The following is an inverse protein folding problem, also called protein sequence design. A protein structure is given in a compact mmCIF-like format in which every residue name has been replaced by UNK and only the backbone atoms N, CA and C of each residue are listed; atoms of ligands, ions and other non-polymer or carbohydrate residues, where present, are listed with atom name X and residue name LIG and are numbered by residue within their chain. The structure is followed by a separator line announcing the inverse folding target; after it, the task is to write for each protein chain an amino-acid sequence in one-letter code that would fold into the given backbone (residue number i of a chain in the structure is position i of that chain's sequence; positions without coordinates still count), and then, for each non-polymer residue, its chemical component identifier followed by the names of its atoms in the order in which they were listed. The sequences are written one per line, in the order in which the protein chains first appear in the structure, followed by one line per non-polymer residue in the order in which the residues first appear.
data_IF_289693054333
#
_entry.id   IF_289693054333
#
_cell.length_a   1.000
_cell.length_b   1.000
_cell.length_c   1.000
_cell.angle_alpha   90.00
_cell.angle_beta   90.00
_cell.angle_gamma   90.00
#
_symmetry.space_group_name_H-M   'P 1'
#
loop_
_entity.id
_entity.type
_entity.pdbx_description
1 polymer ?
#
# COMPACT_ATOMS: atom_id res chain seq x y z
N UNK A 1 -15.16 13.23 9.97
CA UNK A 1 -15.90 12.41 8.94
C UNK A 1 -15.94 11.11 9.02
N UNK A 2 -16.30 10.39 9.03
CA UNK A 2 -16.03 9.02 8.73
C UNK A 2 -15.72 8.69 7.73
N UNK A 3 -14.43 7.36 7.55
CA UNK A 3 -14.12 7.29 6.26
C UNK A 3 -15.31 7.31 5.18
N UNK A 4 -14.51 7.98 3.72
CA UNK A 4 -15.42 7.97 2.65
C UNK A 4 -15.40 6.30 2.40
N UNK A 5 -16.79 5.92 2.44
CA UNK A 5 -16.69 4.25 1.28
C UNK A 5 -17.53 4.35 0.45
N UNK A 6 -17.38 3.87 -0.75
CA UNK A 6 -18.36 3.25 -2.07
C UNK A 6 -18.08 1.43 -2.63
N UNK A 7 -19.34 1.31 -3.14
CA UNK A 7 -19.36 0.22 -3.83
C UNK A 7 -19.67 0.12 -5.34
N UNK A 8 -19.08 -0.77 -5.72
CA UNK A 8 -18.66 -0.97 -7.66
C UNK A 8 -18.62 -2.83 -7.89
N UNK A 9 -19.11 -2.47 -9.33
CA UNK A 9 -19.58 -3.75 -9.57
C UNK A 9 -20.22 -4.65 -8.82
N UNK A 10 -21.74 -4.24 -8.65
CA UNK A 10 -22.88 -4.69 -7.95
C UNK A 10 -22.19 -5.21 -6.51
N UNK A 11 -21.22 -4.47 -5.86
CA UNK A 11 -20.89 -4.92 -4.63
C UNK A 11 -19.88 -5.44 -4.34
N UNK A 12 -19.07 -6.29 -5.66
CA UNK A 12 -17.70 -7.09 -5.25
C UNK A 12 -16.97 -6.59 -5.12
N UNK A 13 -16.98 -4.66 -5.57
CA UNK A 13 -16.27 -4.36 -5.17
C UNK A 13 -16.34 -3.00 -4.13
N UNK A 14 -15.44 -2.85 -2.47
CA UNK A 14 -15.89 -1.82 -1.80
C UNK A 14 -14.62 -1.14 -1.64
N UNK A 15 -14.74 0.24 -2.10
CA UNK A 15 -13.18 1.25 -1.29
C UNK A 15 -13.64 2.13 -0.36
N UNK A 16 -12.82 2.34 0.39
CA UNK A 16 -12.46 2.81 1.86
C UNK A 16 -11.56 3.98 1.75
N UNK A 17 -11.64 4.97 1.51
CA UNK A 17 -10.52 6.24 1.46
C UNK A 17 -10.20 6.64 3.06
N UNK A 18 -9.16 6.60 3.20
CA UNK A 18 -8.03 7.40 5.03
C UNK A 18 -7.70 8.51 4.28
N UNK A 19 -8.02 9.41 5.23
CA UNK A 19 -7.31 10.95 5.06
C UNK A 19 -6.87 11.09 6.17
N UNK A 20 -5.70 11.98 6.31
CA UNK A 20 -5.42 12.70 7.84
C UNK A 20 -6.36 13.22 8.44
N UNK A 21 -6.52 13.00 9.40
CA UNK A 21 -7.58 13.71 10.08
C UNK A 21 -6.61 15.05 11.21
N UNK A 22 -7.20 16.17 11.43
CA UNK A 22 -6.53 17.15 11.77
C UNK A 22 -5.32 17.79 11.32
N UNK A 23 -5.05 18.65 11.66
CA UNK A 23 -3.74 19.49 11.29
C UNK A 23 -2.88 18.79 11.42
N UNK A 24 -2.75 19.12 12.94
CA UNK A 24 -1.78 18.54 14.04
C UNK A 24 -1.36 17.63 14.17
N UNK A 25 -0.15 16.51 14.02
CA UNK A 25 -0.38 15.40 13.56
C UNK A 25 0.18 14.58 15.18
N UNK A 26 0.28 16.30 16.18
CA UNK A 26 0.69 15.39 17.55
C UNK A 26 -0.22 15.34 18.55
N UNK A 27 -1.74 16.30 17.86
CA UNK A 27 -2.46 15.75 18.57
C UNK A 27 -3.41 14.86 18.62
N UNK A 28 -3.96 14.11 19.41
CA UNK A 28 -5.50 13.23 19.41
C UNK A 28 -6.53 14.41 18.94
N UNK A 29 -7.26 13.98 18.03
CA UNK A 29 -8.90 14.64 17.70
C UNK A 29 -9.75 13.54 17.80
N UNK A 30 -11.19 14.09 18.28
CA UNK A 30 -12.18 13.10 18.22
C UNK A 30 -12.18 12.43 16.60
N UNK A 31 -12.09 12.88 15.68
CA UNK A 31 -12.39 12.57 14.48
C UNK A 31 -11.37 11.29 13.74
N UNK A 32 -10.06 12.13 14.59
CA UNK A 32 -9.09 11.01 14.16
C UNK A 32 -9.29 9.18 14.81
N UNK A 33 -9.61 9.42 16.33
CA UNK A 33 -10.15 8.79 16.90
C UNK A 33 -11.29 7.80 16.62
N UNK A 34 -12.34 8.53 15.78
CA UNK A 34 -13.22 7.63 15.07
C UNK A 34 -12.93 6.96 13.70
N UNK A 35 -12.22 7.61 13.45
CA UNK A 35 -11.59 7.08 12.05
C UNK A 35 -10.93 5.75 12.26
N UNK A 36 -10.35 5.81 12.91
CA UNK A 36 -9.07 4.60 14.00
C UNK A 36 -10.54 3.37 13.91
N UNK A 37 -11.41 3.76 15.36
CA UNK A 37 -12.08 2.82 15.44
C UNK A 37 -12.99 2.34 14.15
N UNK A 38 -13.45 3.30 13.47
CA UNK A 38 -14.25 3.30 12.07
C UNK A 38 -13.48 2.17 11.45
N UNK A 39 -12.20 2.00 10.77
CA UNK A 39 -10.97 1.15 10.27
C UNK A 39 -11.17 -0.18 10.49
N UNK A 40 -10.92 -0.26 12.53
CA UNK A 40 -10.25 -1.36 13.25
C UNK A 40 -12.11 -2.21 12.84
N UNK A 41 -12.40 -1.47 12.92
CA UNK A 41 -14.49 -1.95 13.32
C UNK A 41 -14.73 -2.91 11.26
N UNK A 42 -14.34 -2.16 10.51
CA UNK A 42 -14.10 -2.43 8.92
C UNK A 42 -13.16 -4.06 9.18
N UNK A 43 -11.92 -4.14 9.43
CA UNK A 43 -11.39 -4.80 9.31
C UNK A 43 -12.09 -6.06 10.15
N UNK A 44 -12.60 -5.73 11.45
CA UNK A 44 -12.84 -7.32 12.62
C UNK A 44 -14.15 -7.27 12.04
N UNK A 45 -15.23 -6.88 10.97
CA UNK A 45 -16.11 -7.43 10.33
C UNK A 45 -15.92 -8.33 9.70
N UNK A 46 -14.52 -7.64 8.44
CA UNK A 46 -14.33 -8.82 7.11
C UNK A 46 -13.81 -9.88 7.80
N UNK A 47 -12.96 -10.07 8.85
CA UNK A 47 -12.64 -10.66 9.43
C UNK A 47 -13.63 -12.06 10.35
N UNK A 48 -14.17 -11.19 10.90
CA UNK A 48 -15.74 -11.75 11.41
C UNK A 48 -16.78 -12.75 10.80
N UNK A 49 -16.88 -12.31 9.06
CA UNK A 49 -17.85 -13.04 8.61
C UNK A 49 -16.65 -14.32 7.62
N UNK A 50 -15.59 -14.68 8.13
CA UNK A 50 -15.03 -15.58 7.79
C UNK A 50 -15.81 -17.06 8.20
N UNK A 51 -15.83 -17.60 7.47
CA UNK A 51 -16.91 -19.16 6.97
C UNK A 51 -15.74 -20.37 7.23
N UNK A 52 -14.89 -20.08 7.05
CA UNK A 52 -13.76 -21.09 6.05
C UNK A 52 -12.52 -21.20 7.65
N UNK A 53 -11.93 -22.63 7.58
CA UNK A 53 -11.11 -23.10 8.61
C UNK A 53 -9.37 -21.80 7.97
N UNK A 54 -9.49 -21.08 7.28
CA UNK A 54 -8.23 -20.35 6.95
C UNK A 54 -8.44 -19.06 6.37
N UNK A 55 -8.58 -18.08 7.25
CA UNK A 55 -8.05 -16.42 7.25
C UNK A 55 -5.92 -16.67 6.94
N UNK A 56 -5.70 -15.96 5.75
CA UNK A 56 -4.05 -15.19 5.45
C UNK A 56 -4.32 -14.41 5.65
N UNK A 57 -3.26 -13.45 6.67
CA UNK A 57 -2.88 -12.52 6.71
C UNK A 57 -1.58 -12.33 6.35
N UNK A 58 -1.65 -10.93 5.50
CA UNK A 58 0.12 -10.83 5.22
C UNK A 58 0.45 -9.50 5.34
N UNK A 59 0.66 -8.71 6.23
CA UNK A 59 0.88 -7.49 6.55
C UNK A 59 2.86 -6.58 6.76
N UNK A 60 2.92 -6.09 6.52
CA UNK A 60 4.35 -5.39 6.39
C UNK A 60 4.36 -5.11 7.70
N UNK A 61 3.67 -3.70 7.99
CA UNK A 61 3.57 -3.30 9.88
C UNK A 61 2.24 -3.79 9.61
N UNK A 62 2.34 -4.53 11.12
CA UNK A 62 1.08 -4.71 12.00
C UNK A 62 1.44 -4.62 13.67
N UNK A 63 1.02 -3.70 13.62
CA UNK A 63 1.46 -3.11 15.25
C UNK A 63 0.28 -2.15 15.80
N UNK A 64 -0.93 -2.45 15.96
CA UNK A 64 -1.92 -1.70 16.95
C UNK A 64 -2.04 -1.46 18.16
N UNK A 65 -2.96 -0.03 19.06
CA UNK A 65 -2.46 0.32 20.07
C UNK A 65 -4.18 0.37 19.98
N UNK A 66 -4.19 0.50 21.82
CA UNK A 66 -5.16 0.95 22.55
C UNK A 66 -6.68 0.12 22.03
N UNK A 67 -7.57 0.98 21.77
CA UNK A 67 -9.18 0.30 21.31
C UNK A 67 -8.91 -0.62 19.60
N UNK A 68 -8.00 -0.09 19.12
CA UNK A 68 -7.67 -0.92 17.53
C UNK A 68 -7.17 -2.14 18.10
N UNK A 69 -6.57 -2.33 18.68
CA UNK A 69 -5.62 -3.50 19.27
C UNK A 69 -6.70 -4.21 19.46
N UNK A 70 -7.56 -3.69 20.52
CA UNK A 70 -8.75 -4.82 21.08
C UNK A 70 -9.92 -5.24 20.04
N UNK A 71 -10.19 -4.34 19.26
CA UNK A 71 -11.51 -4.88 18.13
C UNK A 71 -10.54 -5.61 17.49
N UNK A 72 -9.39 -5.46 16.50
CA UNK A 72 -9.16 -6.11 15.86
C UNK A 72 -8.48 -7.68 16.50
N UNK A 73 -8.13 -7.51 17.45
CA UNK A 73 -7.74 -8.47 18.30
C UNK A 73 -8.86 -9.81 18.90
N UNK A 74 -9.53 -9.11 19.17
CA UNK A 74 -11.24 -9.85 19.64
C UNK A 74 -11.60 -10.20 18.49
N UNK A 75 -11.73 -9.82 16.95
CA UNK A 75 -12.15 -10.30 15.95
C UNK A 75 -11.30 -11.59 15.66
N UNK A 76 -10.36 -11.29 15.43
CA UNK A 76 -9.46 -12.88 15.64
C UNK A 76 -9.96 -13.90 16.09
N UNK A 77 -9.65 -13.21 17.69
CA UNK A 77 -10.04 -14.70 19.05
C UNK A 77 -11.31 -15.18 18.49
N UNK A 78 -12.56 -14.23 18.10
CA UNK A 78 -13.11 -14.69 17.98
C UNK A 78 -13.54 -15.71 17.12
N UNK A 79 -12.76 -15.79 16.09
CA UNK A 79 -12.71 -16.49 14.82
C UNK A 79 -11.95 -17.64 15.25
N UNK A 80 -11.07 -17.78 15.92
CA UNK A 80 -9.96 -18.82 16.19
C UNK A 80 -11.06 -19.77 17.26
N UNK A 81 -11.85 -19.27 17.95
CA UNK A 81 -12.74 -20.06 18.85
C UNK A 81 -14.02 -20.60 18.64
N UNK A 82 -14.22 -20.09 16.79
CA UNK A 82 -15.19 -21.15 15.75
C UNK A 82 -14.21 -21.94 14.99
N UNK A 83 -13.05 -22.14 15.60
CA UNK A 83 -11.92 -23.29 14.67
C UNK A 83 -11.81 -22.95 13.15
N UNK A 84 -11.73 -21.40 12.91
CA UNK A 84 -11.20 -20.73 11.81
C UNK A 84 -9.50 -20.88 11.90
N UNK A 85 -9.08 -20.94 11.09
CA UNK A 85 -7.44 -21.33 11.35
C UNK A 85 -6.92 -19.51 10.70
N UNK A 86 -5.88 -19.68 11.69
CA UNK A 86 -5.50 -17.68 12.03
C UNK A 86 -3.96 -17.91 11.20
N UNK A 87 -3.49 -17.46 10.10
CA UNK A 87 -2.14 -17.86 9.67
C UNK A 87 -1.54 -16.47 9.29
N UNK A 88 -0.50 -15.53 9.58
CA UNK A 88 -0.32 -14.46 9.60
C UNK A 88 1.30 -14.38 9.48
N UNK A 89 1.63 -14.05 7.91
CA UNK A 89 3.12 -13.52 7.80
C UNK A 89 3.11 -12.11 7.50
N UNK A 90 4.89 -11.72 8.24
CA UNK A 90 4.87 -10.33 8.39
C UNK A 90 6.37 -10.26 8.16
N UNK A 91 6.68 -8.79 7.98
CA UNK A 91 7.99 -8.88 7.58
C UNK A 91 9.05 -8.79 8.58
N UNK A 92 9.38 -9.24 8.81
CA UNK A 92 10.78 -9.40 9.77
C UNK A 92 12.38 -9.29 9.78
N UNK A 93 12.99 -8.47 10.40
CA UNK A 93 14.25 -8.21 10.31
C UNK A 93 15.44 -9.61 10.46
N UNK A 94 15.84 -9.67 9.15
CA UNK A 94 16.73 -10.60 9.82
C UNK A 94 18.14 -10.37 10.53
N UNK A 95 18.03 -11.50 11.24
CA UNK A 95 19.31 -10.93 12.70
C UNK A 95 20.55 -10.00 12.44
N UNK A 96 20.43 -8.85 13.08
CA UNK A 96 21.91 -8.42 12.65
C UNK A 96 23.14 -9.08 12.72
N UNK A 97 23.38 -9.89 13.60
CA UNK A 97 24.92 -10.79 13.53
C UNK A 97 25.02 -11.72 12.51
N UNK A 98 24.13 -11.81 11.63
CA UNK A 98 24.56 -13.21 10.24
C UNK A 98 24.90 -12.25 8.96
N UNK A 99 24.98 -11.33 9.07
CA UNK A 99 25.38 -10.66 7.75
C UNK A 99 25.57 -9.17 7.97
N UNK A 100 26.11 -8.85 8.69
CA UNK A 100 26.76 -7.44 8.81
C UNK A 100 28.09 -7.49 7.76
N UNK A 101 27.80 -7.28 6.49
CA UNK A 101 29.03 -6.51 5.64
C UNK A 101 28.84 -5.44 5.95
N UNK A 102 29.60 -3.98 6.17
CA UNK A 102 29.32 -2.69 6.41
C UNK A 102 29.69 -2.71 5.01
N UNK A 103 28.26 -1.79 4.02
CA UNK A 103 28.29 -1.83 3.05
C UNK A 103 28.23 0.04 3.09
N UNK A 104 29.13 0.22 2.11
CA UNK A 104 29.31 1.59 2.02
C UNK A 104 28.12 2.11 0.87
N UNK A 105 27.18 1.47 0.52
CA UNK A 105 26.24 1.91 -0.22
C UNK A 105 24.88 3.01 0.64
N UNK A 106 24.32 3.77 -0.67
CA UNK A 106 23.78 4.60 0.36
C UNK A 106 22.26 3.99 1.00
N UNK A 107 22.02 3.89 1.93
CA UNK A 107 20.94 3.12 2.56
C UNK A 107 19.43 3.43 1.79
N UNK A 108 18.61 2.70 1.00
CA UNK A 108 17.55 3.22 0.62
C UNK A 108 16.55 3.02 1.44
N UNK A 109 15.62 4.09 1.15
CA UNK A 109 14.64 3.78 2.71
C UNK A 109 14.08 3.25 3.48
N UNK A 110 13.74 2.50 2.22
CA UNK A 110 12.78 1.77 2.04
C UNK A 110 13.57 0.44 2.53
N UNK A 111 14.52 -0.34 2.57
CA UNK A 111 14.96 -1.37 2.48
C UNK A 111 16.05 -1.81 3.90
N UNK A 112 16.07 -0.57 4.82
CA UNK A 112 16.63 -0.93 6.45
C UNK A 112 15.75 -0.26 7.38
N UNK A 113 14.39 -0.47 6.88
CA UNK A 113 13.26 0.26 8.13
C UNK A 113 12.25 -1.05 8.06
N UNK A 114 12.56 -1.92 9.15
CA UNK A 114 11.62 -2.91 9.56
C UNK A 114 10.85 -2.12 10.54
N UNK A 115 9.73 -2.36 10.38
CA UNK A 115 8.83 -1.60 11.59
C UNK A 115 9.19 -2.25 12.85
N UNK A 116 9.32 -1.15 13.61
CA UNK A 116 9.74 -2.07 15.17
C UNK A 116 8.18 -1.50 15.69
N UNK A 117 7.84 -2.67 16.51
CA UNK A 117 6.99 -3.46 16.88
C UNK A 117 5.76 -4.05 16.55
N UNK A 118 6.09 -4.11 15.14
CA UNK A 118 5.38 -5.71 14.58
C UNK A 118 5.44 -6.45 14.79
N UNK A 119 6.77 -7.29 15.43
CA UNK A 119 7.52 -8.59 15.76
C UNK A 119 6.61 -9.08 17.11
N UNK A 120 6.07 -7.95 18.07
CA UNK A 120 6.10 -8.02 19.23
C UNK A 120 4.75 -7.80 19.13
N UNK A 121 4.00 -7.30 18.58
CA UNK A 121 2.06 -7.26 18.56
C UNK A 121 1.72 -8.54 17.49
N UNK A 122 2.28 -8.92 16.58
CA UNK A 122 2.08 -10.24 16.09
C UNK A 122 2.71 -11.59 16.61
N UNK A 123 3.27 -11.55 17.60
CA UNK A 123 3.89 -12.23 18.81
C UNK A 123 2.51 -12.20 19.73
N UNK A 124 2.48 -11.39 19.97
CA UNK A 124 1.07 -11.20 21.25
C UNK A 124 -0.53 -12.22 20.76
N UNK A 125 -0.22 -12.60 19.25
CA UNK A 125 -1.79 -12.92 18.88
C UNK A 125 -1.27 -14.64 18.73
N UNK A 126 -0.23 -15.06 19.01
CA UNK A 126 0.69 -16.64 18.63
C UNK A 126 -0.01 -17.62 19.44
N UNK A 127 -1.17 -16.99 20.32
CA UNK A 127 -1.80 -17.89 21.51
C UNK A 127 -3.16 -18.54 20.13
N UNK A 128 -3.89 -17.70 19.21
CA UNK A 128 -4.78 -17.81 18.36
C UNK A 128 -4.55 -17.74 17.15
N UNK A 129 -2.86 -17.25 16.57
CA UNK A 129 -2.77 -17.44 15.01
C UNK A 129 -1.39 -18.30 14.82
N UNK A 130 -1.19 -18.83 13.77
CA UNK A 130 -0.22 -19.11 13.21
C UNK A 130 0.96 -18.33 12.73
N UNK A 131 2.01 -17.67 13.46
CA UNK A 131 2.59 -16.49 12.73
C UNK A 131 3.84 -16.69 12.33
N UNK A 132 4.36 -16.40 11.05
CA UNK A 132 5.81 -16.19 10.25
C UNK A 132 6.50 -15.21 10.06
N UNK A 133 7.96 -15.11 10.12
CA UNK A 133 8.24 -13.61 9.61
C UNK A 133 9.06 -14.13 8.38
N UNK A 134 8.97 -13.45 7.71
CA UNK A 134 9.46 -13.26 6.06
C UNK A 134 10.92 -12.66 5.98
N UNK A 135 11.83 -13.03 5.65
CA UNK A 135 12.65 -11.78 5.69
C UNK A 135 13.35 -12.09 4.34
N UNK A 136 14.02 -10.63 4.12
CA UNK A 136 14.75 -10.33 3.18
C UNK A 136 16.05 -9.68 2.71
N UNK A 137 17.24 -10.01 1.96
CA UNK A 137 18.64 -8.84 1.91
C UNK A 137 18.12 -7.54 0.90
N UNK A 138 17.76 -6.63 1.74
CA UNK A 138 17.21 -5.23 1.22
C UNK A 138 16.21 -5.19 0.42
N UNK A 139 15.01 -6.18 0.63
CA UNK A 139 13.61 -5.93 0.31
C UNK A 139 12.93 -6.24 1.08
N UNK A 140 11.58 -5.98 1.22
CA UNK A 140 10.47 -6.25 2.34
C UNK A 140 9.34 -7.08 1.99
N UNK A 141 9.12 -7.63 3.12
CA UNK A 141 7.63 -7.82 2.68
C UNK A 141 6.55 -7.17 3.00
N UNK A 142 6.68 -6.42 1.89
CA UNK A 142 5.75 -5.00 2.12
C UNK A 142 4.18 -5.21 1.14
N UNK A 143 3.49 -6.72 1.50
CA UNK A 143 2.47 -6.53 1.35
C UNK A 143 1.09 -6.30 2.13
N UNK A 144 0.61 -5.88 2.01
CA UNK A 144 -0.81 -5.69 3.31
C UNK A 144 -1.91 -5.97 2.70
N UNK A 145 -2.43 -7.60 3.11
CA UNK A 145 -3.80 -7.98 2.91
C UNK A 145 -4.22 -9.33 3.87
N UNK A 146 -5.46 -9.14 3.54
CA UNK A 146 -6.22 -10.39 3.89
C UNK A 146 -6.85 -10.84 3.03
N UNK A 147 -6.87 -12.13 3.21
CA UNK A 147 -7.50 -13.55 2.70
C UNK A 147 -8.55 -13.87 3.29
N UNK A 148 -9.92 -14.08 3.07
CA UNK A 148 -10.82 -15.28 3.97
C UNK A 148 -11.25 -16.41 2.65
N UNK A 149 -11.65 -17.22 2.84
CA UNK A 149 -12.98 -18.38 2.81
C UNK A 149 -11.99 -18.12 1.17
N UNK A 150 -10.63 -18.50 0.75
CA UNK A 150 -9.87 -18.84 -0.58
C UNK A 150 -10.86 -19.65 -1.60
N UNK A 151 -11.17 -20.78 -0.89
CA UNK A 151 -11.57 -22.19 -1.92
C UNK A 151 -13.20 -21.51 -1.97
N UNK A 152 -13.79 -21.12 -1.19
CA UNK A 152 -15.28 -20.87 -0.91
C UNK A 152 -15.92 -19.93 -2.24
N UNK A 153 -17.25 -19.98 -2.54
CA UNK A 153 -17.71 -19.19 -3.02
C UNK A 153 -18.21 -17.21 -2.28
N UNK A 154 -18.01 -17.26 -1.16
CA UNK A 154 -17.59 -16.52 -0.35
C UNK A 154 -16.32 -15.85 0.23
N UNK A 155 -15.60 -16.39 -1.09
CA UNK A 155 -14.01 -15.40 -0.74
C UNK A 155 -13.77 -13.93 -0.91
N UNK A 156 -13.07 -13.39 0.08
CA UNK A 156 -12.87 -12.08 -0.37
C UNK A 156 -11.46 -11.70 0.28
N UNK A 157 -11.03 -10.81 -0.69
CA UNK A 157 -9.80 -10.36 0.07
C UNK A 157 -9.66 -8.62 0.36
N UNK A 158 -9.03 -8.00 1.49
CA UNK A 158 -8.99 -7.17 1.78
C UNK A 158 -7.59 -6.52 1.52
N UNK A 159 -7.79 -5.64 1.38
CA UNK A 159 -6.33 -4.72 0.57
C UNK A 159 -5.87 -3.39 0.37
N UNK A 160 -4.90 -2.81 -0.20
CA UNK A 160 -4.77 -1.82 -0.57
C UNK A 160 -3.53 -1.13 -0.04
N UNK A 161 -3.16 -0.07 0.10
CA UNK A 161 -1.86 0.79 0.88
C UNK A 161 -1.53 0.83 2.32
N UNK A 162 -2.63 0.88 3.02
CA UNK A 162 -2.66 1.22 4.20
C UNK A 162 -2.14 -0.46 4.92
N UNK A 163 -1.18 0.45 6.05
CA UNK A 163 -0.22 -0.42 7.13
C UNK A 163 -1.43 -0.71 7.94
N UNK A 164 -1.57 -1.87 9.03
CA UNK A 164 -2.29 -1.51 10.16
C UNK A 164 -1.59 -1.40 11.29
N UNK A 165 -1.59 0.36 11.23
CA UNK A 165 -0.89 0.94 12.13
C UNK A 165 -2.01 2.01 12.80
N UNK A 166 -2.26 2.41 14.35
CA UNK A 166 -3.24 3.63 14.41
C UNK A 166 -2.77 5.20 13.35
N UNK A 167 -1.43 5.23 12.77
CA UNK A 167 -0.92 6.36 12.38
C UNK A 167 -1.27 5.97 10.70
N UNK A 168 -1.20 5.05 10.31
CA UNK A 168 -1.94 4.60 8.87
C UNK A 168 -3.12 5.11 9.05
N UNK A 169 -4.26 4.51 9.87
CA UNK A 169 -5.68 4.72 10.07
C UNK A 169 -6.52 6.51 9.84
N UNK A 170 -5.05 6.90 10.85
CA UNK A 170 -5.72 8.38 11.88
C UNK A 170 -5.01 9.37 10.37
N UNK A 171 -3.60 9.52 10.24
CA UNK A 171 -3.04 10.32 9.79
C UNK A 171 -2.50 10.08 8.67
N UNK A 172 -2.09 8.94 7.99
CA UNK A 172 -2.37 9.34 6.33
C UNK A 172 -3.34 9.11 5.30
N UNK A 173 -2.47 9.67 4.43
CA UNK A 173 -3.94 9.16 3.38
C UNK A 173 -3.54 7.69 2.63
N UNK A 174 -4.76 7.56 2.33
CA UNK A 174 -4.33 5.88 2.27
C UNK A 174 -5.99 5.15 1.70
N UNK A 175 -5.57 3.85 0.71
CA UNK A 175 -7.14 3.33 0.27
C UNK A 175 -7.21 1.87 0.80
N UNK A 176 -8.77 1.60 1.16
CA UNK A 176 -8.41 0.10 1.63
C UNK A 176 -9.70 -0.53 0.46
N UNK A 177 -9.59 -1.97 -0.12
CA UNK A 177 -10.05 -2.38 -1.04
C UNK A 177 -10.55 -3.67 -0.35
N UNK A 178 -11.87 -3.82 -0.09
CA UNK A 178 -12.27 -5.16 -0.33
C UNK A 178 -12.91 -5.75 -1.32
N UNK A 179 -12.73 -6.80 -1.65
CA UNK A 179 -12.55 -7.54 -3.08
C UNK A 179 -13.38 -8.98 -3.34
N UNK A 180 -14.77 -8.76 -3.50
CA UNK A 180 -15.53 -10.32 -3.39
C UNK A 180 -15.44 -11.21 -4.59
N UNK A 181 -14.09 -12.04 -4.28
CA UNK A 181 -14.39 -13.04 -5.76
C UNK A 181 -13.38 -14.20 -5.31
N UNK A 182 -13.99 -15.85 -5.27
CA UNK A 182 -13.01 -17.03 -5.18
C UNK A 182 -11.84 -16.79 -6.22
N UNK A 183 -12.10 -16.62 -7.62
CA UNK A 183 -10.68 -16.53 -8.66
C UNK A 183 -9.63 -15.30 -8.22
N UNK A 184 -10.16 -14.77 -7.77
CA UNK A 184 -9.56 -13.04 -7.11
C UNK A 184 -8.34 -13.84 -5.63
N UNK A 185 -9.39 -14.43 -4.49
CA UNK A 185 -8.81 -14.58 -3.76
C UNK A 185 -7.76 -15.51 -4.04
N UNK A 186 -7.85 -16.41 -4.78
CA UNK A 186 -6.74 -17.44 -5.08
C UNK A 186 -5.65 -17.19 -5.58
N UNK A 187 -5.57 -16.18 -6.09
CA UNK A 187 -4.23 -15.46 -6.51
C UNK A 187 -3.51 -15.12 -5.24
N UNK A 188 -4.53 -14.59 -4.02
CA UNK A 188 -3.39 -13.48 -3.27
C UNK A 188 -3.28 -15.01 -1.75
N UNK A 189 -3.80 -16.32 -2.39
CA UNK A 189 -3.72 -17.38 -1.45
C UNK A 189 -2.09 -17.92 -1.97
N UNK A 190 -2.28 -18.04 -3.41
CA UNK A 190 -0.75 -18.57 -3.82
C UNK A 190 0.29 -17.79 -3.28
N UNK A 191 0.09 -16.36 -3.57
CA UNK A 191 1.05 -15.60 -3.08
C UNK A 191 1.51 -16.00 -1.41
N UNK A 192 0.59 -15.76 -0.61
CA UNK A 192 0.76 -16.45 0.79
C UNK A 192 0.94 -17.37 0.78
N UNK A 193 0.79 -18.58 0.36
CA UNK A 193 1.56 -20.12 0.49
C UNK A 193 2.56 -19.72 -0.03
N UNK A 194 3.39 -19.33 -0.79
CA UNK A 194 4.71 -19.06 -1.29
C UNK A 194 5.27 -18.49 -0.22
N UNK A 195 5.04 -17.13 0.13
CA UNK A 195 5.61 -16.60 1.34
C UNK A 195 5.86 -17.34 2.49
N UNK A 196 4.74 -17.70 3.40
CA UNK A 196 4.63 -19.03 4.07
C UNK A 196 5.55 -19.86 4.07
N UNK A 197 5.76 -20.92 3.46
CA UNK A 197 6.26 -21.96 2.75
C UNK A 197 8.07 -21.68 2.45
N UNK A 198 8.38 -20.71 2.39
CA UNK A 198 9.70 -20.37 2.22
C UNK A 198 9.99 -19.33 3.04
N UNK A 199 9.06 -18.59 3.87
CA UNK A 199 10.19 -17.51 4.69
C UNK A 199 10.78 -16.40 4.35
N UNK A 200 11.11 -16.73 3.22
CA UNK A 200 11.90 -15.73 2.71
C UNK A 200 11.90 -14.84 1.58
N UNK A 201 11.45 -13.91 1.08
CA UNK A 201 11.48 -12.57 -0.48
C UNK A 201 12.17 -13.47 -1.61
N UNK A 202 11.92 -14.21 -2.23
CA UNK A 202 12.42 -14.80 -3.59
C UNK A 202 11.45 -14.73 -4.61
N UNK A 203 12.26 -14.36 -5.59
CA UNK A 203 11.29 -13.94 -7.11
C UNK A 203 11.01 -15.52 -7.01
N UNK A 204 9.36 -15.42 -7.50
CA UNK A 204 8.12 -16.25 -8.01
C UNK A 204 8.76 -16.60 -9.36
N UNK A 205 8.90 -17.78 -9.15
CA UNK A 205 9.43 -18.40 -10.84
C UNK A 205 7.75 -18.30 -11.74
N UNK A 206 6.50 -18.08 -10.82
CA UNK A 206 5.31 -18.42 -11.84
C UNK A 206 4.70 -17.68 -12.43
N UNK A 207 4.17 -18.18 -13.25
CA UNK A 207 3.46 -16.95 -14.24
C UNK A 207 1.75 -17.96 -13.60
N UNK A 208 1.93 -17.67 -12.50
CA UNK A 208 0.71 -18.62 -11.43
C UNK A 208 0.14 -16.83 -10.69
N UNK A 209 0.90 -15.85 -10.52
CA UNK A 209 0.49 -14.81 -9.79
C UNK A 209 -0.22 -13.73 -9.94
N UNK A 210 -0.13 -13.95 -11.41
CA UNK A 210 -0.77 -12.79 -12.36
C UNK A 210 -1.69 -13.34 -13.21
N UNK A 211 -2.93 -12.36 -12.96
CA UNK A 211 -4.20 -12.55 -13.95
C UNK A 211 -5.14 -11.54 -14.13
N UNK A 212 -5.96 -11.77 -14.64
CA UNK A 212 -7.38 -10.62 -14.94
C UNK A 212 -8.69 -11.93 -14.75
N UNK A 213 -9.26 -10.94 -13.60
CA UNK A 213 -10.33 -11.44 -13.83
C UNK A 213 -11.69 -10.69 -13.65
N UNK A 214 -12.69 -10.87 -13.59
CA UNK A 214 -13.82 -10.18 -13.81
C UNK A 214 -14.79 -10.02 -12.23
N UNK A 215 -14.71 -9.10 -12.10
CA UNK A 215 -16.28 -8.80 -10.60
C UNK A 215 -17.25 -8.09 -11.34
N UNK A 216 -18.44 -8.73 -11.55
CA UNK A 216 -18.95 -8.29 -12.35
C UNK A 216 -18.56 -7.87 -14.21
N UNK A 217 -18.92 -7.06 -14.51
CA UNK A 217 -18.47 -6.52 -15.66
C UNK A 217 -17.22 -5.90 -15.66
N UNK A 218 -16.34 -5.63 -14.41
CA UNK A 218 -15.52 -4.74 -13.99
C UNK A 218 -14.18 -5.44 -14.57
N UNK A 219 -12.89 -5.53 -15.18
CA UNK A 219 -11.65 -6.05 -15.48
C UNK A 219 -11.19 -5.57 -14.34
N UNK A 220 -10.54 -6.68 -13.67
CA UNK A 220 -9.00 -6.74 -12.29
C UNK A 220 -8.27 -7.27 -12.57
N UNK A 221 -7.19 -6.62 -13.02
CA UNK A 221 -6.02 -7.70 -13.39
C UNK A 221 -4.73 -7.58 -11.15
N UNK A 222 -4.48 -8.81 -11.38
CA UNK A 222 -3.21 -8.55 -10.49
C UNK A 222 -2.23 -9.08 -10.76
N UNK A 223 -1.57 -8.73 -9.66
CA UNK A 223 0.04 -8.79 -10.04
C UNK A 223 0.76 -8.82 -8.55
N UNK A 224 1.99 -9.83 -8.34
CA UNK A 224 2.37 -9.95 -7.78
C UNK A 224 4.19 -9.81 -7.58
N UNK A 225 4.74 -8.76 -7.29
CA UNK A 225 6.12 -8.84 -7.48
C UNK A 225 7.23 -9.53 -5.75
N UNK A 226 8.08 -9.80 -6.15
CA UNK A 226 9.47 -9.92 -7.01
C UNK A 226 9.16 -10.56 -8.52
N UNK A 227 8.19 -11.84 -8.41
CA UNK A 227 8.67 -12.77 -9.67
C UNK A 227 7.87 -12.12 -11.21
N UNK A 228 6.85 -11.14 -10.71
CA UNK A 228 6.09 -10.45 -11.76
C UNK A 228 6.67 -9.44 -11.97
N UNK A 229 7.47 -8.81 -11.71
CA UNK A 229 8.09 -7.26 -11.48
C UNK A 229 7.98 -6.29 -12.73
N UNK A 230 8.72 -7.23 -13.53
CA UNK A 230 8.85 -6.68 -15.09
C UNK A 230 7.25 -6.33 -15.79
N UNK A 231 6.65 -7.48 -15.67
CA UNK A 231 4.95 -7.41 -16.41
C UNK A 231 4.51 -6.17 -15.50
N UNK A 232 4.22 -6.22 -14.09
CA UNK A 232 3.53 -5.06 -13.40
C UNK A 232 4.07 -3.72 -13.69
N UNK A 233 5.38 -3.29 -14.05
CA UNK A 233 5.89 -1.99 -14.37
C UNK A 233 5.34 -1.96 -16.02
N UNK A 234 5.23 -2.73 -16.50
CA UNK A 234 5.03 -2.59 -18.06
C UNK A 234 3.36 -2.64 -18.01
N UNK A 235 2.63 -3.17 -17.56
CA UNK A 235 1.24 -2.77 -17.39
C UNK A 235 0.83 -1.27 -16.33
N UNK A 236 1.61 -0.81 -15.57
CA UNK A 236 1.46 0.55 -15.09
C UNK A 236 1.99 2.29 -16.32
N UNK A 237 3.42 1.25 -16.62
CA UNK A 237 3.81 2.34 -17.47
C UNK A 237 2.37 2.23 -19.24
N UNK A 238 2.38 0.99 -19.15
CA UNK A 238 1.15 0.97 -20.63
C UNK A 238 0.04 1.89 -20.36
N UNK A 239 -0.61 1.81 -19.00
CA UNK A 239 -1.90 2.41 -18.61
C UNK A 239 -0.92 3.69 -18.67
N UNK A 240 -0.10 4.59 -18.22
CA UNK A 240 -0.23 5.59 -18.36
C UNK A 240 0.27 6.61 -20.10
N UNK A 241 0.65 5.56 -21.06
CA UNK A 241 1.06 6.26 -21.85
C UNK A 241 -0.08 5.75 -22.89
N UNK A 242 -1.13 4.96 -22.52
CA UNK A 242 -2.49 4.86 -23.31
C UNK A 242 -3.30 6.10 -23.00
N UNK A 243 -3.11 6.77 -21.34
CA UNK A 243 -3.93 7.76 -21.55
C UNK A 243 -4.07 9.03 -22.31
N UNK A 244 -5.53 9.68 -22.33
CA UNK A 244 -5.73 10.23 -23.05
C UNK A 244 -6.42 11.54 -22.75
N UNK A 245 -6.79 11.47 -21.93
CA UNK A 245 -8.21 12.50 -21.27
C UNK A 245 -7.44 13.23 -19.59
N UNK A 246 -6.92 12.18 -19.35
CA UNK A 246 -6.57 13.08 -17.76
C UNK A 246 -5.61 11.65 -17.17
N UNK A 247 -4.37 11.84 -16.18
CA UNK A 247 -3.50 11.24 -15.45
C UNK A 247 -3.49 11.89 -14.39
N UNK A 248 -3.75 11.05 -13.16
CA UNK A 248 -3.68 12.03 -11.73
C UNK A 248 -2.70 11.03 -11.23
N UNK A 249 -1.64 10.96 -10.08
CA UNK A 249 -1.16 10.13 -9.70
C UNK A 249 -0.96 10.63 -7.79
N UNK A 250 -0.64 9.86 -6.89
CA UNK A 250 -0.82 10.07 -5.25
C UNK A 250 -0.05 8.77 -5.05
N UNK A 251 1.26 9.45 -4.64
CA UNK A 251 2.24 8.24 -3.96
C UNK A 251 3.37 8.82 -2.86
N UNK A 252 3.60 7.90 -2.14
CA UNK A 252 4.69 8.43 -1.05
C UNK A 252 5.97 8.83 -1.77
N UNK A 253 6.46 7.16 -2.59
CA UNK A 253 7.52 7.74 -3.69
C UNK A 253 7.66 7.54 -4.87
N UNK A 254 8.00 8.18 -6.08
CA UNK A 254 8.21 8.31 -6.96
C UNK A 254 9.33 8.54 -7.94
N UNK A 255 10.19 7.44 -7.60
CA UNK A 255 11.20 7.19 -8.25
C UNK A 255 11.82 5.95 -9.13
N UNK A 256 10.55 5.37 -10.05
CA UNK A 256 10.97 4.60 -10.40
C UNK A 256 11.10 5.24 -11.84
N UNK A 257 12.06 5.30 -12.53
CA UNK A 257 12.98 5.70 -13.97
C UNK A 257 11.50 5.61 -15.58
N UNK A 258 10.81 4.36 -15.56
CA UNK A 258 10.16 4.17 -16.07
C UNK A 258 8.88 4.80 -16.23
N UNK A 259 8.58 4.60 -14.94
CA UNK A 259 7.17 5.63 -14.55
C UNK A 259 7.66 6.68 -15.02
N UNK A 260 8.42 7.44 -14.27
CA UNK A 260 9.07 8.92 -14.50
C UNK A 260 8.82 8.87 -16.04
N UNK A 261 9.95 8.69 -17.00
CA UNK A 261 9.17 8.53 -18.23
C UNK A 261 8.53 9.00 -18.84
N UNK A 262 7.26 7.68 -18.95
CA UNK A 262 6.27 7.71 -19.23
C UNK A 262 4.92 8.52 -18.78
N UNK A 263 5.22 9.37 -17.14
CA UNK A 263 5.05 10.27 -17.03
C UNK A 263 5.47 11.67 -17.70
N UNK A 264 6.53 11.86 -17.76
CA UNK A 264 7.45 13.13 -18.29
C UNK A 264 6.57 12.98 -20.30
N UNK A 265 6.10 12.07 -20.84
CA UNK A 265 5.93 11.42 -22.13
C UNK A 265 4.59 12.02 -21.95
N UNK A 266 3.81 11.85 -21.32
CA UNK A 266 2.48 12.27 -21.35
C UNK A 266 2.14 13.77 -21.15
N UNK A 267 3.15 14.37 -20.46
CA UNK A 267 3.21 15.75 -20.29
C UNK A 267 3.70 16.55 -21.11
N UNK A 268 4.77 16.07 -22.20
CA UNK A 268 4.87 16.31 -23.82
C UNK A 268 3.98 16.26 -24.78
N UNK A 269 3.10 15.25 -24.29
CA UNK A 269 1.42 15.29 -25.41
C UNK A 269 0.57 16.27 -24.98
N UNK A 270 1.00 17.00 -23.86
CA UNK A 270 -0.17 17.96 -23.38
C UNK A 270 -1.46 17.16 -22.51
N UNK A 271 -1.13 16.02 -22.49
CA UNK A 271 -1.83 15.26 -21.22
C UNK A 271 -1.88 16.00 -19.76
N UNK A 272 -2.99 16.36 -18.91
CA UNK A 272 -3.53 16.76 -17.62
C UNK A 272 -3.02 15.92 -17.29
N UNK A 273 -1.73 16.40 -16.28
CA UNK A 273 -1.10 15.34 -15.32
C UNK A 273 -1.97 16.35 -13.93
N UNK A 274 -2.04 15.90 -12.66
CA UNK A 274 -2.61 16.00 -11.44
C UNK A 274 -2.07 15.19 -10.42
N UNK A 275 -2.51 15.61 -9.31
CA UNK A 275 -2.14 14.51 -8.24
C UNK A 275 -0.91 15.20 -6.68
N UNK A 276 -0.22 14.67 -5.78
CA UNK A 276 0.25 14.86 -4.84
C UNK A 276 1.58 14.25 -4.45
N UNK A 277 2.36 13.98 -3.86
CA UNK A 277 3.56 12.80 -3.66
C UNK A 277 4.14 13.51 -2.06
N UNK A 278 4.71 12.46 -1.26
CA UNK A 278 5.16 13.34 -0.17
C UNK A 278 6.62 13.77 -0.20
N UNK A 279 6.72 14.91 0.29
CA UNK A 279 7.63 15.70 0.31
C UNK A 279 9.42 15.86 0.95
N UNK A 280 8.91 15.41 2.07
CA UNK A 280 10.35 15.24 3.09
C UNK A 280 10.30 13.61 2.28
N UNK A 281 9.83 12.43 1.90
CA UNK A 281 10.57 10.95 1.41
C UNK A 281 10.75 11.67 0.22
N UNK A 282 10.43 12.41 -0.63
CA UNK A 282 10.90 12.35 -1.90
C UNK A 282 12.96 13.39 -1.92
N UNK A 283 12.47 14.25 -0.89
CA UNK A 283 13.68 15.11 -0.61
C UNK A 283 14.61 14.42 -0.48
N UNK A 284 14.08 12.90 0.37
CA UNK A 284 15.07 12.39 0.96
C UNK A 284 16.02 11.07 -0.50
N UNK A 285 14.99 10.63 -1.13
CA UNK A 285 15.22 10.41 -2.67
C UNK A 285 16.44 10.83 -3.16
N UNK A 286 15.87 12.49 -3.67
CA UNK A 286 16.54 13.24 -3.99
C UNK A 286 18.21 13.67 -3.44
N UNK A 287 18.24 13.49 -2.39
CA UNK A 287 19.69 13.12 -1.64
C UNK A 287 20.48 12.10 -1.83
N UNK A 288 19.79 10.96 -1.75
CA UNK A 288 20.19 9.49 -2.26
C UNK A 288 20.45 9.68 -4.14
N UNK A 289 19.60 10.17 -4.43
CA UNK A 289 20.19 10.10 -6.39
C UNK A 289 21.53 11.18 -6.13
N UNK A 290 21.84 12.15 -5.80
CA UNK A 290 22.70 12.75 -5.39
C UNK A 290 23.92 12.29 -4.86
N UNK A 291 24.17 11.78 -3.81
CA UNK A 291 25.20 10.98 -3.16
C UNK A 291 25.51 9.55 -4.34
N UNK A 292 24.12 9.16 -4.78
CA UNK A 292 24.75 8.16 -5.52
C UNK A 292 25.07 8.28 -7.34
N UNK A 293 25.56 10.02 -7.45
CA UNK A 293 26.02 10.44 -8.60
C UNK A 293 25.12 9.84 -9.60
N UNK A 294 23.28 9.88 -9.48
CA UNK A 294 22.51 9.35 -10.44
C UNK A 294 22.29 10.37 -11.80
N UNK A 295 22.61 10.04 -12.71
CA UNK A 295 22.40 10.82 -13.88
C UNK A 295 21.58 12.19 -13.98
N UNK A 296 21.70 13.28 -14.38
CA UNK A 296 20.92 14.58 -14.19
C UNK A 296 19.68 14.07 -15.47
N UNK A 297 19.56 13.04 -15.91
CA UNK A 297 18.12 13.04 -17.00
C UNK A 297 17.18 12.66 -16.14
N UNK A 298 17.42 11.98 -15.23
CA UNK A 298 16.42 11.53 -13.77
C UNK A 298 15.66 12.52 -12.58
N UNK A 299 16.89 13.10 -12.33
CA UNK A 299 16.63 14.04 -11.60
C UNK A 299 15.93 15.84 -12.41
N UNK A 300 16.19 15.70 -13.88
CA UNK A 300 15.78 16.85 -14.67
C UNK A 300 14.00 16.29 -14.90
N UNK A 301 13.56 15.21 -15.12
CA UNK A 301 12.50 14.36 -15.31
C UNK A 301 11.52 13.96 -14.44
N UNK A 302 12.17 14.32 -12.93
CA UNK A 302 11.23 14.18 -11.67
C UNK A 302 10.93 15.52 -11.80
N UNK A 303 12.15 16.33 -11.54
CA UNK A 303 11.67 17.86 -11.48
C UNK A 303 10.60 18.48 -12.63
N UNK A 304 10.44 17.94 -13.67
CA UNK A 304 9.03 18.17 -15.00
C UNK A 304 8.23 17.49 -14.60
N UNK A 305 7.97 16.39 -13.75
CA UNK A 305 6.94 16.05 -13.22
C UNK A 305 6.67 16.40 -11.81
N UNK A 306 7.45 16.79 -10.99
CA UNK A 306 7.22 17.33 -9.34
C UNK A 306 6.45 18.86 -10.12
N UNK A 307 6.84 19.26 -10.80
CA UNK A 307 5.88 20.98 -11.04
C UNK A 307 4.39 20.87 -11.03
N UNK A 308 4.25 19.35 -11.82
CA UNK A 308 2.64 19.23 -12.09
C UNK A 308 1.91 18.93 -10.47
N UNK A 309 2.47 18.33 -9.73
CA UNK A 309 1.95 17.56 -8.39
C UNK A 309 1.89 18.59 -7.40
N UNK A 310 1.03 18.15 -6.10
CA UNK A 310 0.80 19.19 -4.98
C UNK A 310 1.80 18.29 -4.17
N UNK A 311 2.56 19.15 -3.08
CA UNK A 311 3.61 18.64 -2.07
C UNK A 311 2.87 18.76 -1.26
N UNK A 312 2.48 17.20 -0.44
CA UNK A 312 2.52 17.26 0.61
C UNK A 312 3.45 17.38 1.71
N UNK A 313 3.47 18.02 3.28
CA UNK A 313 4.56 18.25 3.67
C UNK A 313 4.05 17.35 5.19
N UNK A 314 4.69 15.96 4.57
CA UNK A 314 4.75 15.25 6.17
C UNK A 314 5.77 15.57 7.24
N UNK A 315 5.71 14.77 8.06
CA UNK A 315 6.80 14.86 9.13
C UNK A 315 7.91 13.71 8.69
N UNK A 316 9.21 14.46 8.26
CA UNK A 316 9.90 13.78 8.10
C UNK A 316 10.20 12.42 8.76
N UNK A 317 10.77 11.15 8.54
CA UNK A 317 10.93 9.90 8.81
C UNK A 317 12.23 10.20 9.85
N UNK A 318 11.94 9.66 11.06
CA UNK A 318 13.48 9.67 12.08
C UNK A 318 13.09 8.29 12.48
N UNK A 319 14.77 7.49 12.33
CA UNK A 319 14.82 6.52 13.34
C UNK A 319 14.77 6.38 14.47
N UNK A 320 15.87 7.98 15.08
CA UNK A 320 16.07 7.48 16.46
C UNK A 320 14.50 7.99 17.26
N UNK A 321 13.53 8.49 16.61
CA UNK A 321 12.44 9.01 17.22
C UNK A 321 11.12 8.55 16.56
N UNK A 322 11.08 7.15 17.07
CA UNK A 322 10.12 5.91 16.69
C UNK A 322 8.76 6.25 17.23
N UNK A 323 8.53 6.84 17.80
CA UNK A 323 7.07 7.44 18.97
C UNK A 323 6.82 8.65 18.18
N UNK A 324 7.26 9.62 16.83
CA UNK A 324 6.81 10.53 16.11
C UNK A 324 6.01 9.50 14.98
N UNK A 325 4.78 10.86 15.12
CA UNK A 325 3.23 10.10 14.50
C UNK A 325 3.87 10.37 13.03
N UNK A 326 3.38 9.35 12.06
CA UNK A 326 3.99 9.21 10.53
C UNK A 326 2.75 9.84 9.85
N UNK A 327 2.26 10.92 9.38
CA UNK A 327 1.50 11.28 8.63
C UNK A 327 1.85 11.58 6.68
N UNK A 328 1.92 10.49 6.24
CA UNK A 328 2.69 10.65 4.92
C UNK A 328 1.10 10.56 3.84
N UNK A 329 1.57 11.14 2.78
CA UNK A 329 0.97 10.72 1.92
C UNK A 329 1.46 9.16 1.27
N UNK A 330 0.60 8.30 1.85
CA UNK A 330 0.51 6.79 1.42
C UNK A 330 0.27 6.06 0.45
N UNK A 331 -0.72 6.63 -0.20
CA UNK A 331 -1.33 6.00 -1.70
C UNK A 331 -0.26 5.56 -2.42
N UNK A 332 -0.75 4.56 -3.30
CA UNK A 332 0.55 4.41 -4.35
C UNK A 332 -0.71 3.86 -5.44
N UNK A 333 -1.51 5.25 -6.16
CA UNK A 333 -2.39 5.43 -6.75
C UNK A 333 -1.72 5.62 -8.03
N UNK A 334 -2.07 5.46 -9.43
CA UNK A 334 -2.42 6.00 -10.69
C UNK A 334 -3.09 5.72 -11.18
N UNK A 335 -4.47 7.28 -11.87
CA UNK A 335 -5.45 7.15 -12.42
C UNK A 335 -5.63 7.76 -13.45
N UNK A 336 -5.44 6.70 -14.64
CA UNK A 336 -5.45 6.93 -16.01
C UNK A 336 -6.49 6.30 -17.17
N UNK A 337 -7.03 7.75 -17.77
CA UNK A 337 -8.66 7.48 -17.72
C UNK A 337 -9.20 6.85 -17.19
N UNK A 338 -9.72 5.26 -17.40
CA UNK A 338 -10.95 4.47 -16.89
C UNK A 338 -9.87 3.39 -16.07
N UNK A 339 -7.92 3.54 -16.15
CA UNK A 339 -8.21 2.58 -15.21
C UNK A 339 -7.64 2.76 -13.48
N UNK A 340 -7.34 2.36 -12.78
CA UNK A 340 -6.83 2.66 -11.80
C UNK A 340 -5.77 1.33 -11.31
N UNK A 341 -4.51 2.02 -11.15
CA UNK A 341 -3.87 1.61 -10.33
C UNK A 341 -3.87 1.31 -9.07
N UNK A 342 -3.75 0.19 -8.33
CA UNK A 342 -3.43 0.67 -6.85
C UNK A 342 -2.99 -0.78 -5.93
N UNK A 343 -2.64 -0.56 -4.41
CA UNK A 343 -2.11 -1.83 -3.93
C UNK A 343 -0.91 -1.14 -3.06
N UNK A 344 -0.05 -2.28 -2.54
CA UNK A 344 1.23 -1.83 -1.68
C UNK A 344 1.87 -1.61 -2.83
N UNK A 345 2.25 -1.57 -3.70
CA UNK A 345 3.63 -1.31 -4.75
C UNK A 345 3.72 0.10 -5.01
N UNK A 346 4.81 0.66 -4.24
CA UNK A 346 5.39 1.94 -4.41
C UNK A 346 5.70 2.00 -5.77
N UNK A 347 5.56 3.28 -6.64
CA UNK A 347 6.14 3.81 -7.62
C UNK A 347 7.35 4.15 -7.82
N UNK A 348 8.13 3.09 -7.40
CA UNK A 348 10.16 3.05 -6.98
C UNK A 348 10.50 1.62 -7.59
N UNK A 349 12.03 2.08 -7.86
CA UNK A 349 12.46 0.84 -8.16
C UNK A 349 12.72 -0.61 -7.14
N UNK A 350 12.74 0.22 -5.79
CA UNK A 350 12.53 -0.90 -4.46
C UNK A 350 11.65 -2.06 -4.65
N UNK A 351 10.26 -1.21 -5.17
CA UNK A 351 9.32 -2.12 -5.01
C UNK A 351 9.30 -3.65 -5.98
N UNK A 352 10.25 -3.04 -6.92
CA UNK A 352 10.15 -4.34 -7.99
C UNK A 352 10.77 -5.81 -7.26
N UNK A 353 11.73 -5.43 -6.01
CA UNK A 353 12.43 -6.13 -5.79
C UNK A 353 11.58 -7.02 -4.16
N UNK A 354 10.35 -5.94 -3.52
CA UNK A 354 9.50 -6.62 -2.17
C UNK A 354 8.71 -7.36 -2.96
N UNK A 355 8.53 -8.45 -1.85
CA UNK A 355 6.80 -8.70 -1.83
C UNK A 355 5.86 -7.86 -1.59
N UNK A 356 5.14 -7.45 -3.64
CA UNK A 356 3.95 -6.76 -2.92
C UNK A 356 3.02 -6.96 -3.65
N UNK A 357 1.63 -6.58 -3.99
CA UNK A 357 0.61 -6.50 -4.57
C UNK A 357 0.04 -5.78 -5.53
N UNK A 358 -0.07 -5.20 -6.55
CA UNK A 358 -0.86 -4.69 -7.43
C UNK A 358 -1.96 -4.65 -8.26
N UNK A 359 -2.88 -4.05 -8.14
CA UNK A 359 -4.18 -4.30 -9.06
C UNK A 359 -4.34 -2.98 -9.97
N UNK A 360 -5.02 -3.47 -11.43
CA UNK A 360 -5.44 -2.44 -12.33
C UNK A 360 -6.74 -2.86 -11.93
N UNK A 361 -7.94 -1.66 -12.02
CA UNK A 361 -9.25 -2.36 -11.91
C UNK A 361 -9.44 -1.05 -13.23
N UNK A 362 -10.49 -1.92 -14.07
CA UNK A 362 -10.54 -0.79 -15.27
C UNK A 362 -12.25 -0.91 -14.96
N UNK A 363 -12.59 0.62 -14.42
CA UNK A 363 -13.86 0.60 -14.56
C UNK A 363 -13.97 2.83 -14.86
N UNK A 364 -15.28 3.40 -15.47
CA UNK A 364 -15.06 4.78 -15.51
C UNK A 364 -15.54 5.06 -14.08
N UNK A 365 -16.43 4.70 -13.46
CA UNK A 365 -16.78 5.14 -12.31
C UNK A 365 -16.39 4.91 -11.19
N UNK A 366 -15.28 3.78 -11.14
CA UNK A 366 -14.21 3.54 -9.83
C UNK A 366 -13.38 4.79 -10.47
N UNK A 367 -12.78 5.01 -11.50
CA UNK A 367 -11.66 5.87 -12.13
C UNK A 367 -12.15 6.91 -11.41
N UNK A 368 -13.38 7.67 -11.57
CA UNK A 368 -14.19 8.63 -11.18
C UNK A 368 -13.78 9.22 -9.80
N UNK A 369 -14.22 7.85 -9.09
CA UNK A 369 -14.52 8.32 -7.57
C UNK A 369 -13.07 8.26 -6.86
N UNK A 370 -11.57 8.09 -7.83
CA UNK A 370 -10.36 8.07 -7.34
C UNK A 370 -9.79 9.01 -8.16
N UNK A 371 -9.84 9.55 -8.70
CA UNK A 371 -9.68 10.75 -9.36
C UNK A 371 -10.22 11.91 -8.40
N UNK A 372 -11.68 12.05 -7.79
CA UNK A 372 -12.21 13.00 -7.02
C UNK A 372 -11.67 13.16 -5.63
N UNK A 373 -11.25 11.55 -4.93
CA UNK A 373 -10.10 11.59 -4.10
C UNK A 373 -9.19 12.47 -3.80
N UNK A 374 -7.96 11.57 -5.49
CA UNK A 374 -7.07 12.98 -5.64
C UNK A 374 -7.07 14.22 -5.61
N UNK A 375 -8.04 14.75 -6.20
CA UNK A 375 -8.55 16.41 -6.44
C UNK A 375 -8.91 17.14 -4.84
N UNK A 376 -9.36 16.19 -4.05
CA UNK A 376 -9.89 17.04 -2.61
C UNK A 376 -8.81 16.32 -1.94
N UNK A 377 -7.44 15.85 -2.11
CA UNK A 377 -6.43 15.98 -1.54
C UNK A 377 -5.44 16.97 -1.90
N UNK A 378 -5.28 17.22 -3.34
CA UNK A 378 -4.85 17.96 -3.78
C UNK A 378 -4.88 19.39 -2.82
N UNK A 379 -6.62 19.72 -3.17
CA UNK A 379 -7.03 20.99 -2.43
C UNK A 379 -7.09 21.43 -1.01
N UNK A 380 -6.88 20.11 -0.55
CA UNK A 380 -6.69 20.25 1.08
C UNK A 380 -5.16 20.66 1.57
N UNK A 381 -4.30 20.18 0.58
CA UNK A 381 -2.52 20.28 0.64
C UNK A 381 -1.78 21.20 0.53
N UNK A 382 -2.77 21.70 -1.11
CA UNK A 382 -2.50 23.46 -2.00
C UNK A 382 -2.19 24.21 -0.86
N UNK A 383 -3.56 24.69 -0.01
CA UNK A 383 -3.41 25.86 0.78
C UNK A 383 -2.09 25.75 2.12
N UNK A 384 -1.57 24.73 2.45
CA UNK A 384 -0.47 24.96 3.00
C UNK A 384 0.68 24.89 2.78
N UNK A 385 0.95 25.69 1.59
CA UNK A 385 2.23 25.88 0.57
C UNK A 385 2.42 27.36 0.48
N UNK A 386 1.13 27.71 1.00
CA UNK A 386 1.13 29.39 0.70
C UNK A 386 0.95 30.29 2.77
N UNK A 387 2.42 30.42 3.28
CA UNK A 387 2.02 30.98 4.25
C UNK A 387 2.42 32.67 4.10
N UNK A 388 1.76 33.29 3.14
CA UNK A 388 1.94 34.93 2.83
C UNK A 388 1.18 35.09 1.69
N UNK A 389 0.02 35.33 2.16
CA UNK A 389 -1.15 36.46 1.90
C UNK A 389 -1.84 37.28 3.42
#
# INVERSE_FOLDING_TARGET
MTAETASFAEGAIEVTFLQQQGRDPFTATPERTAQIRDVATRIANFIGEAKSTIDDIAIYDFRLRDEAAAIVGDGLRAQARKGVHVRIVYDHAADPGADAIPSAAPAHLESDQKPLGTDSFVRSLADIAQVKGVTGYRVLMHNKYVVRDAESADAAVLTGSSNYTNDSWGLQDNNLLCLRSQQLASYYARDFTDLWSRGKIVDSTGSHDTGTVRLSDVPVTIAFTPGESAAVLKEIVGAIAAARNRLYVASVVLSSGPILAALSEAIDRGLPLGGLYDGPQMDQVERQWKAANVGADKVNTWQKVARHLVRKNSIPFDRQNQSQPHNFMHNKLVVADQIVVTGSFNLSNHAMGNAENVLLIRDAQFAEFYAKYIERLMASYAVTTNPGR
#
